data_IF_693839612911
#
_entry.id   IF_693839612911
#
_cell.length_a   1.000
_cell.length_b   1.000
_cell.length_c   1.000
_cell.angle_alpha   90.00
_cell.angle_beta   90.00
_cell.angle_gamma   90.00
#
_symmetry.space_group_name_H-M   'P 1'
#
loop_
_entity.id
_entity.type
_entity.pdbx_description
1 polymer ?
#
# COMPACT_ATOMS: atom_id res chain seq x y z
N UNK A 1 -8.11 -9.05 -49.34
CA UNK A 1 -7.50 -9.27 -47.44
C UNK A 1 -6.27 -8.63 -48.16
N UNK A 2 -5.98 -7.81 -47.57
CA UNK A 2 -3.99 -7.11 -47.60
C UNK A 2 -3.45 -7.74 -46.58
N UNK A 3 -2.27 -8.61 -47.07
CA UNK A 3 -1.82 -9.30 -46.06
C UNK A 3 -0.93 -8.61 -45.39
N UNK A 4 -1.13 -8.78 -43.63
CA UNK A 4 -0.35 -8.63 -43.20
C UNK A 4 0.92 -8.99 -42.96
N UNK A 5 2.08 -7.70 -42.92
CA UNK A 5 3.64 -7.75 -42.75
C UNK A 5 4.23 -8.24 -41.21
N UNK A 6 4.67 -9.20 -40.74
CA UNK A 6 5.21 -9.66 -39.50
C UNK A 6 6.37 -9.62 -39.61
N UNK A 7 7.38 -8.62 -38.88
CA UNK A 7 8.69 -8.87 -38.49
C UNK A 7 8.69 -9.48 -37.18
N UNK A 8 10.05 -10.35 -37.21
CA UNK A 8 10.49 -11.17 -35.92
C UNK A 8 11.39 -10.65 -35.83
N UNK A 9 12.15 -11.19 -34.62
CA UNK A 9 13.57 -10.99 -34.04
C UNK A 9 14.27 -9.65 -34.40
N UNK A 10 13.07 -8.59 -34.04
CA UNK A 10 13.58 -7.19 -33.86
C UNK A 10 14.72 -6.89 -32.68
N UNK A 11 15.90 -6.74 -32.95
CA UNK A 11 16.66 -6.02 -31.55
C UNK A 11 16.21 -4.56 -31.56
N UNK A 12 15.04 -4.42 -30.39
CA UNK A 12 15.11 -3.04 -30.08
C UNK A 12 15.43 -2.45 -28.67
N UNK A 13 15.73 -1.66 -28.50
CA UNK A 13 16.19 -0.86 -26.84
C UNK A 13 15.12 -0.32 -26.45
N UNK A 14 14.83 -0.51 -25.06
CA UNK A 14 13.80 -0.52 -24.17
C UNK A 14 13.74 1.46 -24.35
N UNK A 15 12.62 2.14 -24.08
CA UNK A 15 12.36 3.52 -23.74
C UNK A 15 12.13 3.97 -25.48
N UNK A 16 13.18 3.36 -26.26
CA UNK A 16 13.15 4.15 -27.69
C UNK A 16 11.96 3.83 -28.35
N UNK A 17 10.99 5.30 -29.27
CA UNK A 17 10.40 5.15 -30.10
C UNK A 17 10.79 4.35 -31.73
N UNK A 18 10.08 3.75 -31.98
CA UNK A 18 10.49 2.86 -33.53
C UNK A 18 9.56 3.15 -34.33
N UNK A 19 9.58 3.66 -35.22
CA UNK A 19 8.80 3.74 -36.84
C UNK A 19 8.49 3.02 -37.53
N UNK A 20 7.05 2.42 -38.42
CA UNK A 20 6.93 1.85 -39.36
C UNK A 20 6.89 2.96 -40.85
N UNK A 21 7.57 2.50 -41.71
CA UNK A 21 7.12 3.32 -42.91
C UNK A 21 7.27 2.35 -43.88
N UNK A 22 5.88 3.02 -44.87
CA UNK A 22 6.07 2.26 -45.86
C UNK A 22 6.27 2.73 -47.21
N UNK A 23 6.97 2.62 -48.12
CA UNK A 23 7.04 3.12 -49.36
C UNK A 23 6.44 2.33 -50.72
N UNK A 24 5.57 2.86 -51.28
CA UNK A 24 5.03 2.34 -52.47
C UNK A 24 5.71 3.41 -54.02
N UNK A 25 5.91 2.58 -54.84
CA UNK A 25 6.36 2.96 -55.86
C UNK A 25 5.44 3.33 -57.45
N UNK A 26 5.67 3.41 -58.09
CA UNK A 26 4.96 2.61 -59.60
C UNK A 26 5.87 2.74 -60.54
N UNK A 27 5.68 2.32 -61.85
CA UNK A 27 6.71 1.30 -62.65
C UNK A 27 7.41 2.81 -63.52
N UNK A 28 7.09 4.50 -62.84
CA UNK A 28 8.10 5.20 -63.12
C UNK A 28 8.76 5.88 -62.31
N UNK A 29 9.09 4.81 -61.12
CA UNK A 29 9.68 5.52 -60.12
C UNK A 29 8.87 6.42 -59.01
N UNK A 30 8.05 6.76 -59.35
CA UNK A 30 7.61 8.20 -58.79
C UNK A 30 6.87 7.20 -57.40
N UNK A 31 7.48 7.55 -56.18
CA UNK A 31 6.69 6.95 -54.59
C UNK A 31 6.23 7.65 -53.75
N UNK A 32 5.44 7.31 -52.84
CA UNK A 32 4.81 8.03 -51.65
C UNK A 32 5.16 7.14 -50.72
N UNK A 33 5.72 7.58 -49.48
CA UNK A 33 5.89 7.02 -48.01
C UNK A 33 4.54 7.12 -47.49
N UNK A 34 4.32 6.60 -46.56
CA UNK A 34 3.41 6.70 -44.90
C UNK A 34 4.11 6.11 -44.14
N UNK A 35 4.39 7.07 -42.64
CA UNK A 35 4.94 6.70 -41.63
C UNK A 35 3.48 6.51 -40.66
N UNK A 36 4.16 5.00 -40.11
CA UNK A 36 3.34 5.20 -38.41
C UNK A 36 3.28 6.12 -37.55
N UNK A 37 2.88 5.86 -36.53
CA UNK A 37 2.62 7.32 -35.07
C UNK A 37 3.73 6.60 -34.24
N UNK A 38 4.21 5.85 -34.53
CA UNK A 38 5.62 4.65 -33.63
C UNK A 38 5.18 4.05 -32.67
N UNK A 39 5.95 3.47 -31.96
CA UNK A 39 5.76 2.21 -30.82
C UNK A 39 7.20 2.69 -29.60
N UNK A 40 6.59 2.89 -28.66
CA UNK A 40 7.89 2.87 -27.56
C UNK A 40 8.27 1.19 -27.60
N UNK A 41 9.58 0.80 -27.47
CA UNK A 41 9.66 -0.57 -27.34
C UNK A 41 10.03 -0.69 -25.51
N UNK A 42 8.99 -1.59 -24.79
CA UNK A 42 9.13 -1.54 -23.13
C UNK A 42 9.16 -3.46 -23.21
N UNK A 43 10.45 -3.56 -22.68
CA UNK A 43 10.50 -5.23 -21.93
C UNK A 43 10.76 -5.07 -20.52
N UNK A 44 10.45 -3.92 -19.77
CA UNK A 44 11.44 -3.64 -18.77
C UNK A 44 9.96 -3.92 -17.32
N UNK A 45 9.87 -4.08 -16.24
CA UNK A 45 8.52 -4.04 -15.27
C UNK A 45 9.20 -2.35 -14.88
N UNK A 46 7.68 -2.43 -14.06
CA UNK A 46 7.72 -1.05 -13.45
C UNK A 46 8.90 -1.26 -12.26
N UNK A 47 9.28 0.04 -11.98
CA UNK A 47 10.04 0.32 -10.64
C UNK A 47 9.35 0.32 -9.72
N UNK A 48 9.86 -1.00 -8.73
CA UNK A 48 8.92 -0.81 -7.07
C UNK A 48 8.84 0.33 -6.59
N UNK A 49 7.79 0.78 -5.73
CA UNK A 49 7.99 1.60 -4.94
C UNK A 49 7.74 1.56 -3.54
N UNK A 50 7.26 2.16 -2.01
CA UNK A 50 6.73 2.01 -1.04
C UNK A 50 5.31 1.19 -0.56
N UNK A 51 5.42 0.08 0.03
CA UNK A 51 4.15 -0.23 0.31
C UNK A 51 4.23 -0.16 1.65
N UNK A 52 3.48 0.51 2.44
CA UNK A 52 2.83 1.21 3.98
C UNK A 52 1.25 0.49 3.93
N UNK A 53 1.34 -0.57 5.24
CA UNK A 53 0.18 -0.77 5.71
C UNK A 53 -0.16 0.17 6.82
N UNK A 54 -1.62 -0.37 6.87
CA UNK A 54 -2.50 0.63 8.10
C UNK A 54 -3.46 1.78 7.75
N UNK A 55 -3.93 2.25 8.08
CA UNK A 55 -5.34 3.33 7.90
C UNK A 55 -4.17 4.96 7.66
N UNK A 56 -3.34 5.18 8.40
CA UNK A 56 -3.59 6.77 8.91
C UNK A 56 -2.22 6.87 7.95
N UNK A 57 -2.09 6.14 6.93
CA UNK A 57 -1.13 6.93 5.22
C UNK A 57 0.66 6.95 5.58
N UNK A 58 0.92 6.38 7.09
CA UNK A 58 2.29 5.99 7.88
C UNK A 58 1.84 4.78 7.56
N UNK A 59 3.29 3.84 7.92
CA UNK A 59 3.76 2.43 7.68
C UNK A 59 3.21 2.12 9.49
N UNK A 60 2.47 1.11 9.98
CA UNK A 60 1.85 0.90 11.06
C UNK A 60 2.08 -0.62 11.38
N UNK A 61 2.99 -0.60 12.63
CA UNK A 61 3.45 -1.54 13.26
C UNK A 61 2.17 -2.46 13.77
N UNK A 62 1.00 -1.76 14.58
CA UNK A 62 -0.18 -2.13 15.18
C UNK A 62 -1.45 -1.50 14.49
N UNK A 63 -2.50 -2.21 14.70
CA UNK A 63 -3.73 -1.29 14.86
C UNK A 63 -5.13 -1.96 15.39
N UNK A 64 -5.71 -1.58 16.28
CA UNK A 64 -6.59 -1.73 16.57
C UNK A 64 -8.39 -2.48 16.10
N UNK A 65 -8.16 -2.21 14.45
CA UNK A 65 -9.44 -2.15 13.78
C UNK A 65 -9.05 -3.91 12.85
N UNK A 66 -9.78 -4.87 13.11
CA UNK A 66 -10.33 -6.12 13.01
C UNK A 66 -11.17 -6.25 12.35
N UNK A 67 -11.47 -5.22 11.87
CA UNK A 67 -12.35 -5.56 10.15
C UNK A 67 -11.82 -4.38 8.57
N UNK A 68 -10.67 -4.11 9.34
CA UNK A 68 -10.39 -3.09 8.38
C UNK A 68 -8.87 -3.47 8.38
N UNK A 69 -8.65 -4.00 6.59
CA UNK A 69 -7.32 -3.74 6.30
C UNK A 69 -7.28 -2.96 4.97
N UNK A 70 -6.03 -1.79 5.17
CA UNK A 70 -5.51 -1.06 4.78
C UNK A 70 -4.35 -0.94 4.19
N UNK A 71 -4.00 0.09 2.91
CA UNK A 71 -2.66 -0.21 2.68
C UNK A 71 -2.23 0.98 1.61
N UNK A 72 -1.43 1.64 2.12
CA UNK A 72 -0.94 3.30 1.09
C UNK A 72 0.34 2.69 0.48
N UNK A 73 0.82 3.25 -0.98
CA UNK A 73 1.80 3.12 -1.86
C UNK A 73 2.53 4.55 -3.09
N UNK A 74 3.56 4.38 -2.46
CA UNK A 74 4.06 5.61 -3.32
C UNK A 74 5.18 5.21 -3.97
N UNK A 75 5.84 6.15 -4.84
CA UNK A 75 7.20 5.96 -5.99
C UNK A 75 7.10 4.29 -6.63
N UNK A 76 5.50 4.16 -7.08
CA UNK A 76 5.30 3.26 -8.19
C UNK A 76 5.83 3.77 -9.31
N UNK A 77 6.24 3.96 -10.89
CA UNK A 77 6.36 4.09 -12.00
C UNK A 77 6.94 3.42 -12.77
N UNK A 78 7.24 3.80 -14.31
CA UNK A 78 7.12 3.08 -15.33
C UNK A 78 7.10 4.16 -16.21
N UNK A 79 8.64 4.80 -16.91
CA UNK A 79 8.78 5.45 -17.73
C UNK A 79 8.63 5.48 -19.11
N UNK A 80 8.64 3.98 -19.44
CA UNK A 80 8.50 4.10 -21.11
C UNK A 80 7.16 3.65 -21.61
N UNK A 81 5.97 2.75 -20.69
CA UNK A 81 5.04 2.70 -21.30
C UNK A 81 4.21 3.29 -19.81
N UNK A 82 4.53 3.93 -18.72
CA UNK A 82 3.48 4.15 -17.48
C UNK A 82 2.64 2.75 -17.20
N UNK A 83 1.73 3.16 -16.11
CA UNK A 83 1.42 1.76 -15.30
C UNK A 83 -0.02 1.86 -15.75
N UNK A 84 -0.12 1.09 -15.77
CA UNK A 84 -1.55 0.27 -16.56
C UNK A 84 -2.74 0.14 -15.03
N UNK A 85 -2.34 -0.67 -14.38
CA UNK A 85 -3.63 -1.63 -13.14
C UNK A 85 -2.44 -2.04 -12.01
N UNK A 86 -3.36 -1.85 -11.41
CA UNK A 86 -2.67 -2.72 -9.72
C UNK A 86 -3.18 -3.96 -9.35
N UNK A 87 -2.94 -4.94 -8.18
CA UNK A 87 -3.86 -6.25 -7.68
C UNK A 87 -3.42 -5.95 -5.67
N UNK A 88 -3.88 -5.75 -5.03
CA UNK A 88 -3.31 -6.19 -3.74
C UNK A 88 -4.24 -6.88 -3.42
N UNK A 89 -3.94 -7.79 -2.26
CA UNK A 89 -4.12 -9.09 -1.22
C UNK A 89 -3.44 -8.89 -0.09
N UNK A 90 -4.23 -9.41 1.20
CA UNK A 90 -3.92 -9.60 2.18
C UNK A 90 -3.84 -10.94 2.79
N UNK A 91 -2.80 -11.21 3.60
CA UNK A 91 -2.81 -12.82 3.97
C UNK A 91 -1.94 -12.68 5.32
N UNK A 92 -2.06 -13.81 5.98
CA UNK A 92 -1.52 -14.42 6.85
C UNK A 92 0.37 -14.26 7.03
N UNK A 93 0.70 -14.48 5.82
CA UNK A 93 2.37 -14.55 4.95
C UNK A 93 2.52 -13.65 3.83
N UNK A 94 3.55 -13.41 4.21
CA UNK A 94 3.85 -12.29 3.05
C UNK A 94 3.98 -12.74 1.69
N UNK A 95 3.51 -12.23 0.46
CA UNK A 95 2.44 -12.59 -0.72
C UNK A 95 1.58 -13.71 -0.92
N UNK A 96 0.68 -13.91 0.11
CA UNK A 96 -0.53 -14.30 0.69
C UNK A 96 -1.84 -14.00 0.16
N UNK A 97 -3.19 -14.43 -0.18
CA UNK A 97 -4.23 -13.62 -0.40
C UNK A 97 -5.52 -14.39 0.51
N UNK A 98 -4.90 -14.86 1.66
CA UNK A 98 -5.53 -15.76 2.90
C UNK A 98 -6.48 -15.09 3.74
N UNK A 99 -6.31 -14.07 3.75
CA UNK A 99 -7.54 -12.71 4.32
C UNK A 99 -8.41 -12.09 3.35
N UNK A 100 -7.61 -11.98 2.16
CA UNK A 100 -8.55 -10.87 1.78
C UNK A 100 -7.60 -11.21 0.07
N UNK A 101 -8.38 -11.95 -0.91
CA UNK A 101 -8.09 -12.37 -2.25
C UNK A 101 -7.60 -11.42 -2.95
N UNK A 102 -6.42 -11.53 -4.25
CA UNK A 102 -6.72 -10.93 -5.31
C UNK A 102 -7.55 -10.21 -5.68
N UNK A 103 -7.33 -8.81 -6.07
CA UNK A 103 -8.27 -8.20 -6.43
C UNK A 103 -8.07 -6.28 -6.78
N UNK A 104 -8.38 -6.43 -8.26
CA UNK A 104 -7.99 -5.47 -9.30
C UNK A 104 -8.13 -4.10 -9.04
N UNK A 105 -6.75 -3.30 -9.16
CA UNK A 105 -7.37 -1.76 -9.01
C UNK A 105 -7.44 -1.27 -10.28
N UNK A 106 -7.67 0.39 -10.43
CA UNK A 106 -6.91 1.16 -11.07
C UNK A 106 -5.63 1.87 -10.63
N UNK A 107 -5.06 2.44 -11.32
CA UNK A 107 -3.80 3.29 -10.73
C UNK A 107 -4.28 4.40 -9.59
N UNK A 108 -4.26 3.39 -8.35
CA UNK A 108 -4.27 4.90 -7.44
C UNK A 108 -2.90 4.38 -6.56
N UNK A 109 -2.95 5.27 -5.61
CA UNK A 109 -1.74 5.53 -4.28
C UNK A 109 -2.43 4.85 -2.65
N UNK A 110 -3.33 4.31 -2.57
CA UNK A 110 -4.35 3.94 -1.83
C UNK A 110 -5.14 3.04 -1.57
N UNK A 111 -5.50 1.97 -0.94
CA UNK A 111 -6.84 0.74 -0.81
C UNK A 111 -7.16 0.93 0.42
N UNK A 112 -8.77 0.61 0.73
CA UNK A 112 -9.13 -0.01 2.46
C UNK A 112 -10.25 -1.23 2.04
N UNK A 113 -10.55 -2.11 2.74
CA UNK A 113 -11.50 -2.68 2.74
C UNK A 113 -12.10 -3.43 4.22
N UNK A 114 -13.31 -3.19 3.97
CA UNK A 114 -14.21 -3.53 5.22
C UNK A 114 -14.04 -5.32 4.73
N UNK A 115 -13.23 -6.05 5.85
CA UNK A 115 -13.37 -7.28 5.80
C UNK A 115 -14.80 -8.62 6.45
N UNK A 116 -15.26 -9.19 6.20
CA UNK A 116 -16.59 -10.11 6.20
C UNK A 116 -16.07 -10.80 7.67
N UNK A 117 -14.83 -11.23 8.07
CA UNK A 117 -14.50 -12.12 9.45
C UNK A 117 -13.05 -11.37 9.82
N UNK A 118 -13.40 -11.27 10.91
CA UNK A 118 -12.24 -10.14 11.60
C UNK A 118 -10.67 -10.84 11.66
N UNK A 119 -9.90 -10.02 11.41
CA UNK A 119 -8.02 -10.27 11.73
C UNK A 119 -7.91 -11.01 12.64
N UNK A 120 -6.98 -12.19 12.33
CA UNK A 120 -6.63 -12.66 13.99
C UNK A 120 -5.80 -11.68 14.68
N UNK A 121 -5.71 -11.92 16.07
CA UNK A 121 -5.12 -11.56 17.17
C UNK A 121 -3.53 -11.77 16.87
N UNK A 122 -3.23 -12.84 16.94
CA UNK A 122 -1.81 -13.47 17.19
C UNK A 122 -1.19 -13.44 15.89
N UNK A 123 -1.06 -12.89 14.87
CA UNK A 123 -0.71 -12.89 14.01
C UNK A 123 -0.22 -11.43 13.22
N UNK A 124 1.13 -11.54 12.47
CA UNK A 124 1.40 -11.02 11.48
C UNK A 124 0.34 -10.52 10.38
N UNK A 125 -0.21 -9.65 9.61
CA UNK A 125 -1.06 -9.59 8.71
C UNK A 125 -0.05 -8.69 7.60
N UNK A 126 0.09 -9.26 6.29
CA UNK A 126 1.07 -8.67 5.65
C UNK A 126 -0.19 -8.35 4.42
N UNK A 127 -0.04 -7.10 3.55
CA UNK A 127 -0.33 -6.79 2.62
C UNK A 127 0.37 -6.58 1.03
N UNK A 128 0.11 -7.29 0.35
CA UNK A 128 1.21 -7.49 -1.10
C UNK A 128 0.17 -6.42 -2.18
N UNK A 129 1.20 -5.60 -2.86
CA UNK A 129 0.38 -5.24 -3.83
C UNK A 129 1.10 -5.56 -5.44
N UNK A 130 0.44 -5.96 -6.44
CA UNK A 130 1.41 -5.86 -7.79
C UNK A 130 0.54 -4.88 -8.94
N UNK A 131 1.63 -4.80 -9.66
CA UNK A 131 1.67 -3.47 -10.51
C UNK A 131 2.52 -3.88 -11.47
N UNK A 132 1.40 -3.40 -13.02
CA UNK A 132 1.32 -4.06 -14.03
C UNK A 132 1.26 -2.28 -14.95
N UNK A 133 2.75 -2.64 -15.56
CA UNK A 133 2.69 -1.51 -16.49
C UNK A 133 1.58 -2.01 -18.06
N UNK A 134 1.46 -0.76 -19.44
CA UNK A 134 1.07 -0.81 -20.36
C UNK A 134 1.39 -2.15 -21.11
N UNK A 135 3.04 -2.59 -21.16
CA UNK A 135 3.73 -3.70 -22.10
C UNK A 135 3.52 -4.66 -21.73
N UNK A 136 2.49 -4.67 -20.10
CA UNK A 136 2.04 -6.21 -19.43
C UNK A 136 3.31 -6.64 -18.69
N UNK A 137 4.34 -6.11 -18.22
CA UNK A 137 5.05 -6.16 -17.28
C UNK A 137 4.35 -6.20 -16.02
N UNK A 138 5.47 -6.59 -14.56
CA UNK A 138 5.15 -6.36 -13.55
C UNK A 138 5.69 -6.56 -12.47
N UNK A 139 5.56 -6.23 -11.12
CA UNK A 139 6.69 -6.21 -10.13
C UNK A 139 5.53 -6.26 -9.10
N UNK A 140 6.04 -6.76 -8.14
CA UNK A 140 5.37 -7.14 -6.31
C UNK A 140 6.20 -6.36 -5.30
N UNK A 141 5.30 -6.52 -4.35
CA UNK A 141 6.36 -5.45 -3.02
C UNK A 141 5.15 -5.85 -2.01
N UNK A 142 5.71 -6.45 -0.97
CA UNK A 142 4.89 -6.78 0.48
C UNK A 142 5.57 -5.91 1.94
N UNK A 143 4.32 -5.86 2.27
CA UNK A 143 4.57 -4.62 3.47
C UNK A 143 5.62 -5.58 4.64
N UNK A 144 5.90 -5.04 5.62
CA UNK A 144 6.62 -5.75 6.78
C UNK A 144 5.72 -6.23 7.64
N UNK A 145 4.33 -5.93 7.48
CA UNK A 145 3.17 -6.30 7.91
C UNK A 145 2.79 -5.66 9.58
N UNK A 146 1.29 -5.88 9.73
CA UNK A 146 0.75 -5.24 10.97
C UNK A 146 0.23 -6.21 11.90
N UNK A 147 0.30 -6.03 13.40
CA UNK A 147 -0.44 -6.97 14.46
C UNK A 147 -1.55 -6.10 15.01
N UNK A 148 -2.60 -7.20 15.24
CA UNK A 148 -3.81 -6.53 16.22
C UNK A 148 -3.48 -6.41 17.46
N UNK A 149 -3.57 -5.58 17.68
CA UNK A 149 -3.85 -4.89 19.04
C UNK A 149 -5.20 -4.22 19.74
N UNK A 150 -5.75 -4.99 20.27
CA UNK A 150 -6.57 -4.51 21.15
C UNK A 150 -7.17 -4.82 22.81
N UNK A 151 -6.24 -4.81 23.40
CA UNK A 151 -5.56 -4.70 24.62
C UNK A 151 -5.82 -3.43 25.57
N UNK A 152 -6.60 -3.28 26.41
CA UNK A 152 -6.57 -1.68 26.84
C UNK A 152 -5.48 -1.47 27.54
N UNK A 153 -4.85 -0.85 28.17
CA UNK A 153 -3.98 -0.51 28.83
C UNK A 153 -4.33 -1.03 30.41
N UNK A 154 -3.25 -1.92 30.70
CA UNK A 154 -3.60 -2.25 32.50
C UNK A 154 -3.06 -1.27 33.49
N UNK A 155 -3.93 -0.69 34.10
CA UNK A 155 -3.86 0.27 34.92
C UNK A 155 -2.36 -0.86 36.17
N UNK A 156 -1.17 -0.32 36.00
CA UNK A 156 -0.01 -0.62 36.70
C UNK A 156 -0.02 0.25 38.20
N UNK A 157 -0.64 -0.22 39.02
CA UNK A 157 -0.56 0.25 40.50
C UNK A 157 -1.73 1.29 40.65
N UNK A 158 -2.83 0.94 41.28
CA UNK A 158 -3.25 1.98 42.28
C UNK A 158 -1.93 2.94 42.59
N UNK A 159 -2.91 3.96 42.61
CA UNK A 159 -1.66 5.22 43.18
C UNK A 159 -2.13 5.59 45.05
N UNK A 160 -1.59 4.50 45.82
CA UNK A 160 -2.04 4.44 47.39
C UNK A 160 -1.09 5.81 47.80
N UNK A 161 -1.98 6.51 48.16
CA UNK A 161 -1.53 8.01 49.03
C UNK A 161 -1.25 7.42 50.62
N UNK A 162 0.00 7.76 50.80
CA UNK A 162 0.57 7.46 52.11
C UNK A 162 -0.14 8.55 53.11
N UNK A 163 -0.70 8.89 53.69
CA UNK A 163 -1.44 9.74 54.81
C UNK A 163 -0.46 9.94 56.20
N UNK A 164 0.64 9.48 55.54
CA UNK A 164 2.10 9.51 56.67
C UNK A 164 2.49 11.05 56.35
N UNK A 165 2.08 11.66 55.59
CA UNK A 165 2.85 13.18 55.10
C UNK A 165 2.60 13.45 54.24
N UNK A 166 1.70 14.69 54.19
CA UNK A 166 0.91 15.73 52.89
C UNK A 166 -0.33 16.22 53.65
N UNK A 167 -0.51 17.09 53.05
CA UNK A 167 -2.24 18.26 53.09
C UNK A 167 -2.18 18.18 51.98
N UNK A 168 -3.60 18.00 51.88
CA UNK A 168 -4.03 17.83 50.18
C UNK A 168 -5.52 18.90 50.84
N UNK A 169 -5.40 19.69 49.52
CA UNK A 169 -6.44 20.92 49.82
C UNK A 169 -7.50 21.04 48.51
N UNK A 170 -8.76 21.30 47.80
CA UNK A 170 -9.52 21.69 46.86
C UNK A 170 -8.87 21.91 45.77
N UNK A 171 -7.52 22.38 45.83
CA UNK A 171 -6.57 22.75 44.79
C UNK A 171 -5.64 21.55 44.43
N UNK A 172 -5.26 20.96 45.38
CA UNK A 172 -4.31 19.82 44.86
C UNK A 172 -4.31 18.77 44.13
N UNK A 173 -3.86 18.67 43.18
CA UNK A 173 -3.85 17.91 42.21
C UNK A 173 -2.51 16.76 41.40
N UNK A 174 -2.73 15.72 41.40
CA UNK A 174 -1.80 14.58 41.01
C UNK A 174 -1.84 14.32 39.82
N UNK A 175 -0.60 14.47 38.99
CA UNK A 175 0.17 14.12 37.52
C UNK A 175 0.50 13.17 37.67
N UNK A 176 -0.16 11.95 36.66
CA UNK A 176 0.69 10.81 36.18
C UNK A 176 1.40 10.89 35.07
N UNK A 177 2.80 10.25 35.34
CA UNK A 177 3.54 10.63 34.25
C UNK A 177 3.72 9.12 33.83
N UNK A 178 3.28 8.35 32.75
CA UNK A 178 3.60 7.43 31.82
C UNK A 178 4.97 7.44 31.12
N UNK A 179 5.65 6.86 31.14
CA UNK A 179 6.81 6.87 29.52
C UNK A 179 6.60 6.19 28.61
N UNK A 180 5.53 5.52 28.41
CA UNK A 180 5.08 3.79 27.60
C UNK A 180 4.25 4.41 26.32
N UNK A 181 3.16 5.34 27.16
CA UNK A 181 1.55 5.27 25.89
C UNK A 181 1.30 6.99 25.69
N UNK A 182 0.47 7.33 25.15
CA UNK A 182 0.45 9.05 25.21
C UNK A 182 -1.14 9.15 26.25
N UNK A 183 -1.02 10.01 27.44
CA UNK A 183 -2.26 10.11 28.00
C UNK A 183 -3.30 9.71 27.70
N UNK A 184 -4.14 9.12 28.17
CA UNK A 184 -5.89 8.73 28.07
C UNK A 184 -6.04 9.89 29.31
N UNK A 185 -6.95 10.86 29.43
CA UNK A 185 -6.87 11.58 30.27
C UNK A 185 -7.32 11.16 31.67
N UNK A 186 -7.13 11.22 32.80
CA UNK A 186 -7.59 10.36 33.90
C UNK A 186 -8.64 11.91 34.74
N UNK A 187 -9.74 10.61 34.59
CA UNK A 187 -10.89 11.47 35.87
C UNK A 187 -11.05 11.18 37.01
N UNK A 188 -10.97 11.83 38.14
CA UNK A 188 -10.83 11.71 39.48
C UNK A 188 -12.04 11.63 39.92
N UNK A 189 -12.57 10.44 40.18
CA UNK A 189 -14.00 10.12 40.77
C UNK A 189 -14.23 10.08 41.99
N UNK A 190 -14.54 11.36 42.43
CA UNK A 190 -14.88 11.45 44.24
C UNK A 190 -15.79 10.71 44.39
N UNK A 191 -15.80 9.20 44.96
CA UNK A 191 -16.75 8.46 45.69
C UNK A 191 -17.17 8.87 46.92
N UNK A 192 -17.91 9.64 46.86
CA UNK A 192 -18.18 9.73 48.50
C UNK A 192 -19.34 8.43 49.06
N UNK A 193 -19.06 7.89 49.98
CA UNK A 193 -19.29 6.56 50.61
C UNK A 193 -20.26 7.55 51.53
N UNK A 194 -21.20 6.73 51.89
CA UNK A 194 -22.45 7.70 53.04
C UNK A 194 -22.18 7.68 54.05
#
# INVERSE_FOLDING_TARGET
>A
MIPALRLTSLSLSPGQRYFTSVTACNQRALCTTAVSDGVISDDTPPVPGWLLDGFSGEDADFQSSRTTLSAHWVDFYDLESGLLSMEWRGGTRPGQGDIFPPTKLVVTNKASVTLLQPLPLDKTIYVTLKVFNKAGQWVERTSDGIQIDVTAPVESQQVRLSESSGSFNEDSQVSLFSSRFPLVRAEVGHNAIP
#
